data_IF_206008865740
#
_entry.id   IF_206008865740
#
_cell.length_a   1.000
_cell.length_b   1.000
_cell.length_c   1.000
_cell.angle_alpha   90.00
_cell.angle_beta   90.00
_cell.angle_gamma   90.00
#
_symmetry.space_group_name_H-M   'P 1'
#
loop_
_entity.id
_entity.type
_entity.pdbx_description
1 polymer ?
#
# COMPACT_ATOMS: atom_id res chain seq x y z
N UNK A 1 -4.70 -6.17 -4.97
CA UNK A 1 -5.62 -5.96 -4.06
C UNK A 1 -5.02 -4.91 -3.35
N UNK A 2 -6.04 -3.87 -2.83
CA UNK A 2 -5.16 -3.09 -1.57
C UNK A 2 -5.21 -3.39 -0.41
N UNK A 3 -3.61 -3.28 0.28
CA UNK A 3 -3.94 -3.72 1.80
C UNK A 3 -4.57 -3.77 2.41
N UNK A 4 -5.52 -2.42 2.74
CA UNK A 4 -6.57 -2.12 3.45
C UNK A 4 -7.89 -3.07 3.06
N UNK A 5 -8.50 -3.34 1.90
CA UNK A 5 -9.18 -4.32 1.24
C UNK A 5 -8.71 -5.86 1.76
N UNK A 6 -8.27 -6.43 2.43
CA UNK A 6 -7.23 -7.29 2.95
C UNK A 6 -7.80 -7.51 4.06
N UNK A 7 -7.14 -6.13 4.93
CA UNK A 7 -7.58 -6.00 6.03
C UNK A 7 -9.29 -6.18 6.86
N UNK A 8 -10.07 -5.24 5.68
CA UNK A 8 -11.17 -5.32 5.99
C UNK A 8 -11.71 -6.90 6.08
N UNK A 9 -11.06 -7.84 4.87
CA UNK A 9 -11.68 -9.41 4.17
C UNK A 9 -11.31 -9.77 6.14
N UNK A 10 -10.41 -10.05 6.26
CA UNK A 10 -9.78 -10.57 7.26
C UNK A 10 -10.53 -10.57 8.43
N UNK A 11 -10.46 -9.37 9.25
CA UNK A 11 -11.29 -9.08 10.25
C UNK A 11 -12.73 -9.15 10.38
N UNK A 12 -13.46 -10.32 9.36
CA UNK A 12 -14.86 -10.77 9.57
C UNK A 12 -14.27 -12.22 10.49
N UNK A 13 -13.07 -12.70 10.65
CA UNK A 13 -13.30 -13.90 11.14
C UNK A 13 -13.08 -13.29 12.51
N UNK A 14 -12.78 -14.41 13.35
CA UNK A 14 -12.76 -14.19 14.78
C UNK A 14 -13.50 -13.33 15.63
N UNK A 15 -14.49 -13.75 16.75
CA UNK A 15 -15.03 -12.88 17.44
C UNK A 15 -15.10 -13.36 18.78
N UNK A 16 -15.39 -12.45 20.40
CA UNK A 16 -15.38 -12.69 21.25
C UNK A 16 -14.40 -13.59 22.10
N UNK A 17 -13.27 -13.60 21.58
CA UNK A 17 -12.05 -14.68 21.79
C UNK A 17 -12.05 -15.73 21.59
N UNK A 18 -12.30 -15.94 20.87
CA UNK A 18 -12.08 -16.88 19.76
C UNK A 18 -10.65 -17.35 19.14
N UNK A 19 -10.12 -17.94 18.18
CA UNK A 19 -9.22 -18.05 17.16
C UNK A 19 -9.70 -17.97 16.03
N UNK A 20 -9.63 -17.02 14.87
CA UNK A 20 -9.91 -17.37 13.66
C UNK A 20 -8.89 -17.68 12.55
N UNK A 21 -9.43 -18.48 11.73
CA UNK A 21 -8.47 -18.33 10.44
C UNK A 21 -8.62 -17.92 9.12
N UNK A 22 -7.91 -17.07 8.71
CA UNK A 22 -7.99 -16.96 7.48
C UNK A 22 -7.10 -17.44 6.49
N UNK A 23 -6.75 -17.39 5.06
CA UNK A 23 -5.93 -18.58 4.00
C UNK A 23 -6.20 -18.09 2.76
N UNK A 24 -5.35 -16.96 2.32
CA UNK A 24 -5.24 -16.59 1.40
C UNK A 24 -4.59 -17.19 0.34
N UNK A 25 -4.95 -17.39 -1.21
CA UNK A 25 -4.47 -18.10 -1.97
C UNK A 25 -3.76 -16.44 -2.85
N UNK A 26 -1.91 -16.73 -3.28
CA UNK A 26 -1.41 -15.82 -3.74
C UNK A 26 -0.67 -16.48 -5.32
N UNK A 27 -0.61 -15.71 -5.92
CA UNK A 27 -0.11 -15.84 -7.35
C UNK A 27 0.85 -14.92 -8.02
N UNK A 28 1.58 -15.49 -8.75
CA UNK A 28 2.84 -14.34 -9.63
C UNK A 28 2.15 -12.49 -10.22
N UNK A 29 0.83 -12.85 -10.53
CA UNK A 29 0.10 -12.16 -11.23
C UNK A 29 -0.62 -10.88 -10.21
N UNK A 30 -0.05 -10.97 -8.79
CA UNK A 30 -0.45 -10.01 -7.99
C UNK A 30 0.85 -8.64 -8.25
N UNK A 31 0.56 -7.39 -7.95
CA UNK A 31 1.43 -6.40 -8.25
C UNK A 31 2.66 -6.29 -7.11
N UNK A 32 3.99 -6.13 -7.41
CA UNK A 32 4.74 -6.62 -5.89
C UNK A 32 4.42 -5.40 -4.52
N UNK A 33 4.31 -4.20 -4.97
CA UNK A 33 3.60 -3.73 -3.72
C UNK A 33 2.45 -4.01 -3.16
N UNK A 34 1.18 -5.02 -3.56
CA UNK A 34 0.78 -5.55 -2.64
C UNK A 34 1.34 -7.09 -1.71
N UNK A 35 2.45 -7.60 -2.54
CA UNK A 35 3.21 -8.48 -2.12
C UNK A 35 3.98 -7.92 -0.36
N UNK A 36 4.68 -6.81 -0.92
CA UNK A 36 5.35 -5.82 0.19
C UNK A 36 4.40 -5.22 1.18
N UNK A 37 3.25 -5.09 0.77
CA UNK A 37 2.14 -4.71 1.77
C UNK A 37 1.41 -5.75 2.89
N UNK A 38 1.48 -6.95 2.11
CA UNK A 38 1.66 -8.12 2.67
C UNK A 38 2.49 -8.11 3.58
N UNK A 39 3.49 -8.59 3.42
CA UNK A 39 5.02 -8.99 3.95
C UNK A 39 4.91 -8.05 5.73
N UNK A 40 4.75 -6.79 4.95
CA UNK A 40 5.00 -5.65 6.43
C UNK A 40 3.70 -6.58 7.47
N UNK A 41 3.13 -6.70 6.75
CA UNK A 41 1.80 -6.32 7.52
C UNK A 41 1.34 -8.03 8.29
N UNK A 42 1.98 -9.04 7.59
CA UNK A 42 2.52 -10.12 8.54
C UNK A 42 3.60 -10.10 9.86
N UNK A 43 4.30 -9.29 9.29
CA UNK A 43 5.84 -8.55 10.24
C UNK A 43 5.14 -8.19 11.61
N UNK A 44 4.28 -6.91 11.30
CA UNK A 44 3.71 -6.21 12.37
C UNK A 44 2.66 -6.89 13.29
N UNK A 45 1.89 -8.16 12.70
CA UNK A 45 0.45 -9.20 13.56
C UNK A 45 1.41 -10.08 14.13
N UNK A 46 3.16 -9.98 14.08
CA UNK A 46 3.86 -11.20 14.42
C UNK A 46 3.63 -12.54 13.73
N UNK A 47 3.15 -12.50 12.82
CA UNK A 47 2.70 -13.81 12.01
C UNK A 47 3.69 -14.72 11.16
N UNK A 48 3.97 -15.80 10.73
CA UNK A 48 4.60 -16.73 10.33
C UNK A 48 4.66 -16.20 8.97
N UNK A 49 5.80 -15.83 8.19
CA UNK A 49 5.55 -14.95 6.73
C UNK A 49 6.24 -16.31 5.90
N UNK A 50 5.32 -16.84 4.95
CA UNK A 50 5.84 -17.72 4.35
C UNK A 50 7.18 -17.09 3.37
N UNK A 51 7.98 -18.29 2.68
CA UNK A 51 9.18 -17.93 2.39
C UNK A 51 9.32 -17.35 0.93
N UNK A 52 8.05 -17.66 0.28
CA UNK A 52 7.48 -16.36 -0.57
C UNK A 52 7.64 -15.02 -0.82
N UNK A 53 7.31 -14.64 0.57
CA UNK A 53 7.63 -12.97 0.93
C UNK A 53 8.43 -12.93 1.36
N UNK A 54 9.56 -13.42 2.36
CA UNK A 54 10.99 -13.53 2.62
C UNK A 54 11.73 -13.01 1.85
N UNK A 55 11.83 -13.65 0.26
CA UNK A 55 12.60 -13.42 -0.96
C UNK A 55 12.25 -11.98 -1.51
N UNK A 56 11.17 -11.47 -0.82
CA UNK A 56 10.90 -10.42 -1.77
C UNK A 56 12.04 -9.34 -1.10
N UNK A 57 12.47 -8.68 -1.89
CA UNK A 57 13.46 -7.28 -1.42
C UNK A 57 12.55 -5.96 -1.65
N UNK A 58 12.50 -5.50 -0.40
CA UNK A 58 11.94 -4.54 -0.34
C UNK A 58 13.09 -2.94 -0.47
N UNK A 59 12.95 -2.42 -1.71
CA UNK A 59 13.64 -1.21 -1.97
C UNK A 59 13.71 0.08 -0.56
N UNK A 60 12.75 -0.11 0.09
CA UNK A 60 12.88 0.71 1.28
C UNK A 60 13.67 0.09 2.49
N UNK A 61 14.22 -1.26 2.08
CA UNK A 61 15.13 -1.59 3.32
C UNK A 61 16.85 -1.56 3.08
N UNK A 62 17.15 -1.03 1.77
CA UNK A 62 18.92 -0.50 1.21
C UNK A 62 19.15 0.18 2.75
N UNK A 63 20.31 -0.33 4.04
CA UNK A 63 20.30 -0.03 4.85
C UNK A 63 20.34 1.39 5.31
N UNK A 64 20.68 2.51 4.68
CA UNK A 64 20.35 3.81 5.08
C UNK A 64 19.50 4.11 5.65
N UNK A 65 18.15 3.56 5.04
CA UNK A 65 17.03 3.86 5.08
C UNK A 65 16.32 3.67 7.09
N UNK A 66 16.81 2.90 7.45
CA UNK A 66 16.52 2.33 8.99
C UNK A 66 16.87 3.24 10.12
N UNK A 67 17.78 4.05 9.97
CA UNK A 67 18.30 5.03 10.53
C UNK A 67 17.35 6.89 10.17
N UNK A 68 16.95 6.93 9.14
CA UNK A 68 16.00 7.87 9.06
C UNK A 68 14.76 7.72 9.24
N UNK A 69 13.83 6.58 8.95
CA UNK A 69 12.73 5.78 9.22
C UNK A 69 12.42 6.12 10.68
N UNK A 70 13.59 5.87 11.57
CA UNK A 70 13.66 5.33 13.16
C UNK A 70 13.19 6.92 13.25
N UNK A 71 13.72 7.64 12.84
CA UNK A 71 13.71 9.24 13.07
C UNK A 71 12.36 9.87 12.31
N UNK A 72 11.87 9.39 11.22
CA UNK A 72 10.98 10.61 10.83
C UNK A 72 9.58 9.20 10.90
N UNK A 73 9.56 8.44 11.59
CA UNK A 73 8.18 7.73 11.80
C UNK A 73 7.05 7.19 11.15
N UNK A 74 7.96 7.73 9.55
CA UNK A 74 6.96 7.41 8.82
C UNK A 74 7.12 6.22 7.26
N UNK A 75 7.12 4.88 7.77
CA UNK A 75 7.01 3.51 6.80
C UNK A 75 5.95 3.58 5.89
N UNK A 76 4.86 4.13 5.63
CA UNK A 76 4.53 4.29 5.02
C UNK A 76 3.99 5.41 3.67
N UNK A 77 3.08 4.81 3.04
CA UNK A 77 3.16 5.69 1.71
C UNK A 77 1.99 6.78 2.15
N UNK A 78 2.56 8.04 2.74
CA UNK A 78 1.93 9.36 3.21
C UNK A 78 0.48 9.66 2.50
N UNK A 79 0.39 9.16 1.08
CA UNK A 79 -1.24 9.80 0.87
C UNK A 79 -2.03 8.21 0.87
N UNK A 80 -1.78 7.48 0.53
CA UNK A 80 -2.77 6.19 1.22
C UNK A 80 -2.29 5.31 2.36
N UNK A 81 -1.44 5.32 2.66
CA UNK A 81 -0.79 4.79 3.86
C UNK A 81 -0.47 3.53 3.62
N UNK A 82 -0.08 2.82 2.79
CA UNK A 82 0.14 1.59 2.50
C UNK A 82 1.64 1.21 2.79
N UNK A 83 1.80 0.31 2.98
CA UNK A 83 3.40 -0.32 3.95
C UNK A 83 4.30 -0.31 2.96
N UNK A 84 4.50 -0.93 1.65
CA UNK A 84 5.19 -1.49 1.03
C UNK A 84 5.82 -0.92 -0.35
N UNK A 85 5.01 0.69 -0.31
CA UNK A 85 5.50 1.29 -1.19
C UNK A 85 5.41 2.96 -0.79
N UNK A 86 6.29 3.73 -1.43
CA UNK A 86 6.09 5.57 -1.25
C UNK A 86 5.22 6.05 -1.85
N UNK A 87 5.06 7.17 -1.95
CA UNK A 87 4.32 8.43 -2.26
C UNK A 87 4.60 8.31 -4.11
N UNK A 88 5.74 8.32 -4.24
CA UNK A 88 5.94 8.32 -5.48
C UNK A 88 4.87 6.50 -6.11
N UNK A 89 5.52 5.82 -6.06
CA UNK A 89 5.34 4.72 -6.50
C UNK A 89 3.38 3.82 -6.29
N UNK A 90 2.88 5.25 -5.36
CA UNK A 90 1.23 4.83 -5.23
C UNK A 90 0.47 4.81 -6.28
N UNK A 91 -0.01 3.57 -6.49
CA UNK A 91 -1.50 3.20 -7.09
C UNK A 91 -1.94 4.07 -7.23
N UNK A 92 -3.11 4.30 -6.18
CA UNK A 92 -4.09 5.11 -5.94
C UNK A 92 -3.53 6.52 -6.09
N UNK A 93 -2.93 7.03 -6.13
CA UNK A 93 -2.55 8.33 -7.04
C UNK A 93 -2.32 9.06 -8.41
N UNK A 94 -2.27 7.83 -8.98
CA UNK A 94 -2.35 7.61 -10.41
C UNK A 94 -3.58 8.43 -11.20
N UNK A 95 -4.80 7.87 -10.67
CA UNK A 95 -6.11 8.68 -11.62
C UNK A 95 -5.91 10.13 -10.78
N UNK A 96 -5.73 10.25 -9.66
CA UNK A 96 -5.60 11.30 -8.98
C UNK A 96 -5.14 12.55 -10.03
N UNK A 97 -3.69 12.14 -10.73
CA UNK A 97 -3.07 13.40 -11.62
C UNK A 97 -3.58 13.41 -12.58
N UNK A 98 -4.19 12.38 -13.01
CA UNK A 98 -5.27 12.48 -14.37
C UNK A 98 -6.28 13.26 -14.50
N UNK A 99 -6.75 13.31 -13.53
CA UNK A 99 -8.14 14.28 -13.17
C UNK A 99 -7.82 15.65 -12.81
N UNK A 100 -6.69 15.86 -12.15
CA UNK A 100 -5.76 17.40 -11.62
C UNK A 100 -5.14 18.03 -13.02
N UNK A 101 -4.51 17.19 -14.21
CA UNK A 101 -4.45 17.75 -15.07
C UNK A 101 -5.52 18.18 -16.19
N UNK A 102 -6.80 17.02 -16.48
CA UNK A 102 -7.57 17.64 -17.17
C UNK A 102 -8.25 19.11 -16.70
N UNK A 103 -8.38 19.17 -15.47
CA UNK A 103 -9.33 20.38 -14.59
C UNK A 103 -8.24 21.41 -15.03
N UNK A 104 -6.81 21.17 -14.90
CA UNK A 104 -5.97 22.51 -15.14
C UNK A 104 -5.75 23.12 -16.68
N UNK A 105 -6.25 22.27 -17.63
CA UNK A 105 -6.32 22.36 -19.12
C UNK A 105 -7.73 23.33 -19.25
N UNK A 106 -8.57 23.53 -18.30
CA UNK A 106 -10.39 23.80 -18.92
C UNK A 106 -10.42 25.24 -18.81
N UNK A 107 -9.27 26.00 -17.97
CA UNK A 107 -9.28 27.45 -17.66
C UNK A 107 -9.13 28.53 -18.29
N UNK A 108 -8.34 27.79 -19.56
CA UNK A 108 -7.99 29.14 -20.64
C UNK A 108 -7.84 29.71 -21.75
N UNK A 109 -9.38 28.96 -22.00
CA UNK A 109 -10.01 29.22 -23.28
C UNK A 109 -11.48 29.83 -22.81
N UNK A 110 -11.85 30.41 -22.40
CA UNK A 110 -13.81 31.00 -22.26
C UNK A 110 -13.76 32.82 -21.74
N UNK A 111 -12.95 33.71 -22.76
CA UNK A 111 -13.42 34.75 -22.46
C UNK A 111 -14.20 34.75 -23.67
N UNK A 112 -15.47 35.59 -23.95
CA UNK A 112 -16.00 36.34 -24.87
C UNK A 112 -17.28 35.47 -24.81
N UNK A 113 -18.45 36.50 -24.66
CA UNK A 113 -20.03 36.84 -25.19
C UNK A 113 -21.30 36.17 -25.22
N UNK A 114 -22.03 36.66 -24.02
CA UNK A 114 -23.30 37.65 -24.71
C UNK A 114 -23.58 38.70 -24.09
#
# INVERSE_FOLDING_TARGET
>A
MPAEIYVHRIGRTDRRGKTGVATTFINKNQSETTLLDLKHLLQEAKQRIPPVLVELNDPTMEEEAETIANASGVKSCAYCGGLGHRIRDCIKLEPHKSVAISNSRKDYFGSGGY
#
